data_IF_576095996445
#
_entry.id   IF_576095996445
#
_cell.length_a   1.000
_cell.length_b   1.000
_cell.length_c   1.000
_cell.angle_alpha   90.00
_cell.angle_beta   90.00
_cell.angle_gamma   90.00
#
_symmetry.space_group_name_H-M   'P 1'
#
loop_
_entity.id
_entity.type
_entity.pdbx_description
1 polymer ?
#
# COMPACT_ATOMS: atom_id res chain seq x y z
N UNK A 1 -13.80 -1.72 -10.16
CA UNK A 1 -12.55 -3.24 -10.73
C UNK A 1 -12.28 -2.84 -12.22
N UNK A 2 -13.52 -2.37 -12.84
CA UNK A 2 -12.87 -2.29 -14.35
C UNK A 2 -11.90 -1.07 -14.70
N UNK A 3 -12.11 -0.38 -13.97
CA UNK A 3 -11.48 1.03 -14.02
C UNK A 3 -9.74 0.64 -13.35
N UNK A 4 -9.49 -0.44 -12.09
CA UNK A 4 -8.35 -1.03 -11.67
C UNK A 4 -7.96 -1.31 -12.65
N UNK A 5 -8.42 -2.49 -13.20
CA UNK A 5 -8.20 -3.40 -14.12
C UNK A 5 -7.37 -2.70 -15.49
N UNK A 6 -8.12 -1.41 -15.98
CA UNK A 6 -7.64 -0.60 -17.20
C UNK A 6 -6.36 0.28 -16.93
N UNK A 7 -6.02 0.52 -15.64
CA UNK A 7 -4.88 1.31 -15.21
C UNK A 7 -5.44 2.87 -15.43
N UNK A 8 -6.26 2.66 -14.62
CA UNK A 8 -7.00 4.36 -15.23
C UNK A 8 -6.98 5.19 -14.02
N UNK A 9 -6.25 5.32 -13.18
CA UNK A 9 -5.87 5.95 -11.66
C UNK A 9 -7.02 7.55 -11.61
N UNK A 10 -7.33 8.05 -12.73
CA UNK A 10 -7.67 9.25 -12.43
C UNK A 10 -9.59 8.44 -12.36
N UNK A 11 -9.76 8.03 -13.00
CA UNK A 11 -11.46 7.40 -13.25
C UNK A 11 -11.12 6.72 -11.42
N UNK A 12 -10.35 5.93 -11.17
CA UNK A 12 -10.73 4.72 -9.64
C UNK A 12 -10.83 6.03 -8.85
N UNK A 13 -10.18 7.33 -8.83
CA UNK A 13 -10.33 8.03 -7.83
C UNK A 13 -12.05 9.12 -7.59
N UNK A 14 -12.23 9.39 -9.00
CA UNK A 14 -13.43 9.72 -9.27
C UNK A 14 -14.63 8.95 -8.77
N UNK A 15 -14.56 7.43 -9.05
CA UNK A 15 -14.99 6.35 -9.07
C UNK A 15 -15.07 6.74 -6.89
N UNK A 16 -14.19 6.78 -6.65
CA UNK A 16 -14.04 6.76 -5.01
C UNK A 16 -14.78 7.76 -3.83
N UNK A 17 -14.48 8.49 -4.55
CA UNK A 17 -15.04 10.31 -4.61
C UNK A 17 -16.46 10.30 -4.85
N UNK A 18 -17.30 9.55 -5.46
CA UNK A 18 -18.34 9.45 -5.90
C UNK A 18 -19.14 8.02 -4.74
N UNK A 19 -18.22 7.34 -4.05
CA UNK A 19 -18.92 6.68 -2.79
C UNK A 19 -18.31 5.27 -3.43
N UNK A 20 -18.20 4.69 -4.83
CA UNK A 20 -17.99 3.56 -4.55
C UNK A 20 -17.70 2.73 -3.95
N UNK A 21 -18.16 1.42 -3.56
CA UNK A 21 -17.79 0.05 -2.55
C UNK A 21 -16.63 -0.65 -2.77
N UNK A 22 -15.31 -0.20 -1.97
CA UNK A 22 -14.49 -1.09 -2.06
C UNK A 22 -14.11 -2.50 -1.91
N UNK A 23 -15.27 -2.90 -1.36
CA UNK A 23 -15.86 -4.39 -0.39
C UNK A 23 -16.61 -5.01 -1.10
N UNK A 24 -16.76 -4.93 -2.10
CA UNK A 24 -17.61 -6.04 -3.27
C UNK A 24 -16.37 -6.76 -4.02
N UNK A 25 -17.26 -8.25 -3.81
CA UNK A 25 -16.77 -9.50 -4.39
C UNK A 25 -17.46 -9.35 -5.46
N UNK A 26 -16.96 -9.82 -6.87
CA UNK A 26 -17.65 -10.67 -7.97
C UNK A 26 -18.10 -11.79 -7.58
N UNK A 27 -18.37 -13.04 -8.81
CA UNK A 27 -19.24 -14.03 -8.43
C UNK A 27 -17.86 -15.10 -8.76
N UNK A 28 -16.26 -14.78 -8.58
CA UNK A 28 -15.35 -15.64 -8.60
C UNK A 28 -14.39 -15.12 -7.26
N UNK A 29 -15.12 -14.07 -6.06
CA UNK A 29 -14.52 -13.80 -5.09
C UNK A 29 -13.78 -12.72 -5.38
N UNK A 30 -13.47 -12.08 -6.20
CA UNK A 30 -12.53 -11.00 -6.79
C UNK A 30 -12.60 -9.79 -6.19
N UNK A 31 -11.78 -8.87 -5.32
CA UNK A 31 -11.99 -7.58 -5.23
C UNK A 31 -11.50 -6.83 -5.96
N UNK A 32 -11.79 -5.10 -6.12
CA UNK A 32 -11.23 -4.64 -6.69
C UNK A 32 -9.37 -4.63 -6.61
N UNK A 33 -8.57 -4.76 -5.54
CA UNK A 33 -7.48 -5.08 -5.12
C UNK A 33 -6.86 -6.15 -5.81
N UNK A 34 -8.04 -7.13 -6.04
CA UNK A 34 -7.23 -8.31 -7.01
C UNK A 34 -7.26 -7.48 -8.46
N UNK A 35 -8.07 -6.94 -8.84
CA UNK A 35 -8.16 -6.61 -10.26
C UNK A 35 -7.00 -5.63 -10.21
N UNK A 36 -6.25 -4.76 -9.52
CA UNK A 36 -5.25 -3.67 -9.76
C UNK A 36 -3.90 -4.76 -9.45
N UNK A 37 -4.17 -5.70 -8.77
CA UNK A 37 -2.72 -6.52 -9.00
C UNK A 37 -2.90 -7.09 -10.06
N UNK A 38 -4.01 -7.78 -10.86
CA UNK A 38 -3.89 -8.68 -11.87
C UNK A 38 -3.44 -7.97 -13.13
N UNK A 39 -3.43 -6.35 -13.17
CA UNK A 39 -3.41 -5.76 -14.83
C UNK A 39 -1.96 -5.43 -14.34
N UNK A 40 -1.39 -5.39 -13.61
CA UNK A 40 0.37 -5.07 -13.84
C UNK A 40 1.02 -7.05 -14.22
N UNK A 41 0.10 -8.22 -14.65
CA UNK A 41 1.07 -9.19 -15.68
C UNK A 41 0.71 -9.14 -16.62
N UNK A 42 -0.43 -8.25 -17.47
CA UNK A 42 -0.34 -8.95 -18.97
C UNK A 42 -0.19 -7.85 -19.62
N UNK A 43 0.67 -6.92 -19.76
CA UNK A 43 1.05 -6.12 -20.56
C UNK A 43 2.12 -5.01 -20.22
N UNK A 44 3.27 -5.62 -21.34
CA UNK A 44 4.48 -4.91 -21.64
C UNK A 44 4.94 -4.72 -22.90
N UNK A 45 4.76 -3.42 -23.57
CA UNK A 45 5.53 -3.02 -24.54
C UNK A 45 6.11 -1.72 -23.87
N UNK A 46 5.67 -1.43 -23.02
CA UNK A 46 6.20 0.28 -22.44
C UNK A 46 6.00 0.47 -20.73
N UNK A 47 7.52 -0.07 -20.42
CA UNK A 47 7.30 -0.57 -18.76
C UNK A 47 7.38 0.46 -17.89
N UNK A 48 7.82 1.43 -18.38
CA UNK A 48 8.02 2.78 -17.12
C UNK A 48 7.85 3.14 -16.35
N UNK A 49 6.73 4.12 -17.41
CA UNK A 49 5.54 4.96 -17.37
C UNK A 49 4.06 4.36 -16.70
N UNK A 50 4.23 3.05 -16.82
CA UNK A 50 2.81 2.19 -16.21
C UNK A 50 2.98 2.13 -15.12
N UNK A 51 4.21 1.24 -14.88
CA UNK A 51 4.39 0.89 -13.01
C UNK A 51 3.87 2.58 -11.89
N UNK A 52 4.22 3.40 -12.23
CA UNK A 52 3.84 4.74 -11.36
C UNK A 52 2.13 4.50 -11.52
N UNK A 53 1.51 4.30 -12.12
CA UNK A 53 -0.24 4.43 -12.12
C UNK A 53 -0.83 3.17 -11.36
N UNK A 54 -0.47 2.38 -11.91
CA UNK A 54 -0.89 0.83 -10.66
C UNK A 54 -0.73 1.48 -8.78
N UNK A 55 0.95 1.78 -8.79
CA UNK A 55 0.96 2.35 -7.82
C UNK A 55 -0.03 3.23 -6.74
N UNK A 56 -0.11 4.06 -7.99
CA UNK A 56 -1.24 5.37 -7.28
C UNK A 56 -2.62 4.51 -7.17
N UNK A 57 -3.33 3.35 -8.30
CA UNK A 57 -4.62 2.67 -7.56
C UNK A 57 -4.34 2.13 -6.80
N UNK A 58 -3.46 1.15 -6.95
CA UNK A 58 -3.38 0.48 -4.89
C UNK A 58 -3.38 1.23 -3.88
N UNK A 59 -2.23 2.53 -3.88
CA UNK A 59 -2.69 3.34 -2.85
C UNK A 59 -3.97 4.03 -2.88
N UNK A 60 -4.64 4.43 -3.50
CA UNK A 60 -5.67 4.83 -3.52
C UNK A 60 -7.36 3.64 -2.93
N UNK A 61 -6.72 2.58 -3.32
CA UNK A 61 -7.95 1.83 -3.07
C UNK A 61 -7.41 1.13 -1.65
N UNK A 62 -6.30 1.31 -1.01
CA UNK A 62 -5.81 1.19 0.23
C UNK A 62 -6.23 1.97 1.13
N UNK A 63 -5.81 3.30 1.03
CA UNK A 63 -6.94 4.37 1.57
C UNK A 63 -7.74 4.38 2.14
N UNK A 64 -8.91 4.47 0.90
CA UNK A 64 -10.22 3.69 0.99
C UNK A 64 -10.85 2.58 1.68
N UNK A 65 -9.35 1.33 2.68
CA UNK A 65 -9.89 0.60 3.31
C UNK A 65 -10.32 -0.64 2.53
N UNK A 66 -9.63 -0.97 1.34
CA UNK A 66 -9.70 -1.94 0.22
C UNK A 66 -8.91 -2.99 1.39
N UNK A 67 -9.87 -4.22 1.24
CA UNK A 67 -9.53 -5.64 2.32
C UNK A 67 -8.19 -5.87 1.13
N UNK A 68 -7.20 -5.86 1.99
CA UNK A 68 -5.92 -6.59 1.76
C UNK A 68 -5.52 -7.90 1.66
N UNK A 69 -6.41 -8.97 2.14
CA UNK A 69 -6.18 -10.52 3.00
C UNK A 69 -7.41 -10.58 2.29
N UNK A 70 -8.49 -10.66 1.39
CA UNK A 70 -9.77 -11.12 1.18
C UNK A 70 -9.44 -12.30 0.10
N UNK A 71 -9.85 -13.46 0.03
CA UNK A 71 -9.52 -14.55 -0.46
C UNK A 71 -11.04 -14.27 -1.90
N UNK A 72 -9.98 -14.50 -3.03
CA UNK A 72 -10.85 -15.26 -4.29
C UNK A 72 -10.96 -16.50 -4.08
N UNK A 73 -11.67 -16.64 -5.40
CA UNK A 73 -12.04 -17.95 -5.42
C UNK A 73 -11.65 -19.41 -5.83
N UNK A 74 -10.37 -18.96 -6.01
CA UNK A 74 -8.97 -19.69 -5.56
C UNK A 74 -8.43 -19.86 -4.45
N UNK A 75 -8.91 -19.09 -3.72
CA UNK A 75 -7.79 -19.32 -2.21
C UNK A 75 -6.46 -18.08 -2.15
N UNK A 76 -6.69 -17.12 -3.27
CA UNK A 76 -5.60 -16.27 -3.04
C UNK A 76 -5.83 -14.98 -3.11
N UNK A 77 -4.92 -13.96 -2.27
CA UNK A 77 -5.44 -13.05 -1.81
C UNK A 77 -4.42 -11.92 -3.29
N UNK A 78 -4.59 -10.68 -3.12
CA UNK A 78 -4.29 -9.79 -3.64
C UNK A 78 -2.59 -10.15 -3.84
N UNK A 79 -2.11 -10.28 -2.73
CA UNK A 79 -0.51 -10.75 -2.27
C UNK A 79 -0.02 -11.74 -2.92
N UNK A 80 -1.07 -12.82 -2.88
CA UNK A 80 -0.97 -13.99 -3.53
C UNK A 80 -1.05 -14.02 -5.37
N UNK A 81 -1.50 -13.05 -5.72
CA UNK A 81 -1.95 -12.58 -7.12
C UNK A 81 -0.61 -12.03 -7.76
N UNK A 82 0.03 -11.00 -7.05
CA UNK A 82 1.27 -10.51 -7.44
C UNK A 82 2.17 -11.94 -7.74
N UNK A 83 2.51 -12.28 -6.29
CA UNK A 83 3.57 -13.37 -6.62
C UNK A 83 3.77 -14.13 -7.84
N UNK A 84 2.30 -14.56 -7.56
CA UNK A 84 1.72 -15.89 -8.76
C UNK A 84 1.94 -15.33 -10.29
N UNK A 85 1.37 -14.32 -10.94
CA UNK A 85 1.54 -13.80 -11.91
C UNK A 85 2.52 -12.64 -11.86
N UNK A 86 2.93 -11.86 -11.38
CA UNK A 86 3.74 -10.97 -11.57
C UNK A 86 4.96 -11.24 -12.37
N UNK A 87 5.27 -10.45 -13.20
CA UNK A 87 6.86 -10.36 -13.80
C UNK A 87 7.60 -9.87 -13.01
N UNK A 88 8.73 -9.28 -13.72
CA UNK A 88 10.13 -8.11 -13.53
C UNK A 88 9.80 -7.56 -12.04
N UNK A 89 8.66 -6.45 -11.58
CA UNK A 89 8.57 -5.85 -11.10
C UNK A 89 7.71 -6.30 -9.52
N UNK A 90 7.18 -7.70 -9.58
CA UNK A 90 6.71 -8.44 -9.00
C UNK A 90 6.80 -7.93 -7.21
N UNK A 91 8.13 -8.10 -6.96
CA UNK A 91 8.40 -8.10 -5.29
C UNK A 91 8.71 -6.82 -4.94
N UNK A 92 9.16 -5.58 -6.30
CA UNK A 92 8.66 -4.24 -5.69
C UNK A 92 7.02 -3.93 -5.77
N UNK A 93 6.39 -4.41 -5.91
CA UNK A 93 4.56 -4.38 -6.28
C UNK A 93 4.06 -4.60 -5.22
N UNK A 94 4.71 -6.19 -4.47
CA UNK A 94 4.17 -6.51 -3.04
C UNK A 94 4.70 -5.35 -2.30
N UNK A 95 6.24 -5.29 -2.14
CA UNK A 95 6.51 -4.23 -1.28
C UNK A 95 5.89 -2.87 -0.89
N UNK A 96 5.59 -2.37 -2.29
CA UNK A 96 4.44 -1.32 -2.07
C UNK A 96 2.98 -2.05 -1.89
N UNK A 97 2.28 -2.84 -1.61
CA UNK A 97 1.17 -3.52 -1.00
C UNK A 97 1.42 -3.29 0.38
N UNK A 98 2.41 -3.91 0.73
CA UNK A 98 3.21 -4.26 1.97
C UNK A 98 2.86 -2.74 2.68
N UNK A 99 3.74 -1.77 2.32
CA UNK A 99 4.48 -0.53 2.78
C UNK A 99 2.73 0.47 2.48
N UNK A 100 1.89 0.50 2.31
CA UNK A 100 0.30 1.36 1.60
C UNK A 100 -0.03 0.76 2.88
N UNK A 101 -0.81 -0.83 3.14
CA UNK A 101 -1.30 -1.02 4.04
C UNK A 101 -0.96 -1.38 5.40
N UNK A 102 -0.09 -1.42 5.59
CA UNK A 102 0.68 -1.38 6.82
C UNK A 102 0.59 0.24 7.57
N UNK A 103 0.98 1.34 6.62
CA UNK A 103 1.15 2.78 7.18
C UNK A 103 -0.75 3.25 7.33
N UNK A 104 -1.59 2.55 6.13
CA UNK A 104 -3.20 2.72 6.41
C UNK A 104 -3.86 2.01 7.32
N UNK A 105 -3.30 1.28 7.56
CA UNK A 105 -3.25 0.27 9.63
C UNK A 105 -2.67 0.50 10.29
N UNK A 106 -1.78 1.54 10.49
CA UNK A 106 -0.48 1.54 11.50
C UNK A 106 -0.85 1.15 13.12
N UNK A 107 -2.11 1.43 13.66
CA UNK A 107 -2.67 0.86 14.88
C UNK A 107 -2.85 -0.71 14.62
N UNK A 108 -2.62 -0.98 13.77
CA UNK A 108 -2.81 -2.92 14.39
C UNK A 108 -2.10 -3.33 12.82
N UNK A 109 -1.23 -4.45 13.83
CA UNK A 109 -0.86 -5.40 12.56
C UNK A 109 -1.50 -5.90 12.00
N UNK A 110 -1.20 -5.77 10.48
CA UNK A 110 -2.17 -6.92 9.32
C UNK A 110 -0.87 -8.11 9.19
N UNK A 111 -1.27 -9.25 9.82
CA UNK A 111 -0.24 -10.45 8.72
C UNK A 111 -0.67 -10.39 7.48
N UNK A 112 0.36 -10.60 6.44
CA UNK A 112 0.12 -10.78 5.78
C UNK A 112 0.20 -12.09 4.69
N UNK A 113 -0.96 -12.53 4.16
CA UNK A 113 -1.26 -13.97 3.68
C UNK A 113 -1.00 -14.10 2.06
N UNK A 114 -0.52 -15.15 1.46
CA UNK A 114 0.11 -15.70 0.00
C UNK A 114 -1.55 -16.16 -0.48
N UNK A 115 -1.80 -17.43 0.03
CA UNK A 115 -2.53 -18.53 -0.71
C UNK A 115 -3.38 -19.29 0.57
N UNK A 116 -4.26 -20.30 0.49
CA UNK A 116 -4.58 -21.14 1.08
C UNK A 116 -3.74 -22.39 0.80
N UNK A 117 -2.73 -22.99 1.96
CA UNK A 117 -1.45 -24.08 1.98
C UNK A 117 -1.78 -24.88 1.09
N UNK A 118 -2.79 -25.29 0.76
CA UNK A 118 -2.88 -26.45 0.02
C UNK A 118 -3.39 -26.39 -1.50
N UNK A 119 -3.12 -25.14 -2.81
CA UNK A 119 -3.42 -25.28 -3.49
C UNK A 119 -2.47 -25.58 -4.76
N UNK A 120 -0.79 -25.76 -4.36
CA UNK A 120 0.09 -25.69 -5.85
C UNK A 120 1.15 -26.77 -5.25
N UNK A 121 1.39 -27.83 -6.28
CA UNK A 121 2.42 -28.52 -5.56
C UNK A 121 3.63 -28.47 -6.60
N UNK A 122 4.67 -28.20 -6.39
CA UNK A 122 6.28 -28.03 -6.90
C UNK A 122 6.16 -25.87 -7.12
N UNK A 123 5.54 -25.26 -7.20
CA UNK A 123 6.05 -23.69 -6.65
C UNK A 123 5.71 -23.35 -5.21
N UNK A 124 5.73 -24.22 -4.51
CA UNK A 124 5.70 -24.40 -3.20
C UNK A 124 7.11 -23.59 -2.53
N UNK A 125 8.71 -24.16 -3.19
CA UNK A 125 9.80 -23.65 -2.61
C UNK A 125 9.91 -22.10 -2.91
N UNK A 126 9.92 -21.81 -4.20
CA UNK A 126 9.95 -20.54 -4.31
C UNK A 126 9.24 -19.12 -3.98
N UNK A 127 8.12 -19.75 -4.01
CA UNK A 127 7.27 -19.34 -2.86
C UNK A 127 7.33 -19.03 -1.39
N UNK A 128 7.93 -19.98 -0.88
CA UNK A 128 7.99 -19.90 0.19
C UNK A 128 9.32 -19.10 0.87
N UNK A 129 10.45 -18.99 -0.32
CA UNK A 129 11.58 -17.80 -0.16
C UNK A 129 11.14 -16.64 -0.21
N UNK A 130 10.56 -16.19 -1.17
CA UNK A 130 9.69 -15.07 -1.35
C UNK A 130 8.70 -14.62 -0.26
N UNK A 131 8.09 -15.03 0.23
CA UNK A 131 7.37 -15.34 1.34
C UNK A 131 8.22 -14.74 2.43
N UNK A 132 9.15 -15.66 2.90
CA UNK A 132 10.16 -14.86 3.87
C UNK A 132 10.67 -13.55 3.38
N UNK A 133 10.99 -12.94 2.81
CA UNK A 133 11.11 -11.75 2.50
C UNK A 133 10.83 -11.14 2.69
N UNK A 134 9.56 -11.46 2.30
CA UNK A 134 7.93 -10.69 2.14
C UNK A 134 7.95 -9.98 3.57
N UNK A 135 7.98 -11.19 4.90
CA UNK A 135 7.78 -11.68 6.08
C UNK A 135 8.34 -10.79 6.63
N UNK A 136 10.27 -10.89 6.50
CA UNK A 136 11.21 -9.72 7.35
C UNK A 136 10.96 -8.44 6.56
N UNK A 137 10.31 -8.26 5.50
CA UNK A 137 9.85 -6.59 4.99
C UNK A 137 9.27 -5.86 5.54
N UNK A 138 7.87 -7.12 5.72
CA UNK A 138 6.79 -6.35 6.23
C UNK A 138 7.16 -5.96 8.17
N UNK A 139 7.86 -7.21 8.93
CA UNK A 139 8.49 -6.37 10.13
C UNK A 139 9.38 -5.31 10.13
N UNK A 140 10.49 -5.21 9.23
CA UNK A 140 11.07 -4.17 9.00
C UNK A 140 10.42 -2.76 9.18
N UNK A 141 9.05 -2.52 8.02
CA UNK A 141 8.01 -1.58 8.12
C UNK A 141 7.49 -1.51 9.06
N UNK A 142 6.80 -2.47 10.25
CA UNK A 142 6.58 -2.16 11.36
C UNK A 142 7.19 -1.61 12.46
N UNK A 143 8.27 -1.87 12.27
CA UNK A 143 9.67 -1.48 13.15
C UNK A 143 9.86 -0.05 13.17
N UNK A 144 9.73 0.50 11.66
CA UNK A 144 9.58 1.82 11.12
C UNK A 144 8.31 2.61 11.72
N UNK A 145 6.83 2.28 11.68
CA UNK A 145 5.83 2.59 12.29
C UNK A 145 6.00 2.78 13.09
N UNK A 146 6.43 1.43 14.44
CA UNK A 146 6.31 2.09 15.69
C UNK A 146 7.60 2.82 16.54
N UNK A 147 8.59 3.24 15.39
CA UNK A 147 9.11 4.70 15.67
C UNK A 147 8.76 5.97 15.43
N UNK A 148 7.57 5.70 14.02
CA UNK A 148 6.95 7.04 13.88
C UNK A 148 5.47 7.21 14.60
N UNK A 149 4.98 6.33 15.72
CA UNK A 149 4.59 6.50 16.48
C UNK A 149 4.97 7.16 17.67
N UNK A 150 6.66 7.33 18.15
CA UNK A 150 6.70 8.11 18.96
C UNK A 150 6.89 9.44 19.25
N UNK A 151 7.39 9.65 18.03
CA UNK A 151 7.06 11.26 17.40
C UNK A 151 5.94 11.75 17.48
N UNK A 152 5.68 12.67 18.82
CA UNK A 152 4.48 13.24 18.47
C UNK A 152 4.91 14.72 18.35
N UNK A 153 3.94 14.93 17.53
CA UNK A 153 3.57 16.46 16.83
C UNK A 153 2.26 17.34 17.26
N UNK A 154 2.98 18.75 17.34
CA UNK A 154 1.77 19.71 17.51
C UNK A 154 0.64 19.16 17.41
N UNK A 155 -1.06 19.52 17.79
CA UNK A 155 -2.04 19.35 17.83
C UNK A 155 -2.19 17.45 17.97
N UNK A 156 -1.48 16.66 18.46
CA UNK A 156 -2.15 15.51 18.67
C UNK A 156 -1.63 14.06 18.23
N UNK A 157 -0.90 14.64 16.91
CA UNK A 157 -0.54 14.09 15.62
C UNK A 157 0.64 13.11 16.27
N UNK A 158 0.66 11.97 15.86
CA UNK A 158 2.16 11.47 15.45
C UNK A 158 2.68 11.58 13.77
N UNK A 159 3.57 11.20 13.40
CA UNK A 159 4.36 11.46 12.19
C UNK A 159 3.51 9.93 11.23
N UNK A 160 3.00 9.11 11.43
CA UNK A 160 2.02 8.01 11.06
C UNK A 160 1.07 9.19 10.15
N UNK A 161 0.53 9.49 11.15
CA UNK A 161 -0.39 10.38 10.51
C UNK A 161 -0.15 11.59 10.11
N UNK A 162 0.69 11.87 10.11
CA UNK A 162 1.06 13.18 9.36
C UNK A 162 1.25 12.34 8.04
N UNK A 163 2.30 11.46 7.70
CA UNK A 163 2.65 10.98 6.23
C UNK A 163 1.19 10.19 6.02
N UNK A 164 0.63 9.63 6.46
CA UNK A 164 -0.69 9.11 5.72
C UNK A 164 -1.31 10.09 4.57
N UNK A 165 -1.86 11.83 5.41
CA UNK A 165 -2.14 12.60 4.82
C UNK A 165 -3.21 13.11 5.76
N UNK A 166 -3.44 12.39 7.19
CA UNK A 166 -4.27 12.74 8.01
C UNK A 166 -5.06 13.93 8.06
N UNK A 167 -4.32 15.19 7.74
CA UNK A 167 -4.45 16.71 7.96
C UNK A 167 -4.42 17.14 6.60
N UNK A 168 -5.56 17.99 6.56
CA UNK A 168 -5.80 18.84 5.68
C UNK A 168 -5.23 19.67 5.69
N UNK A 169 -4.52 20.45 4.28
CA UNK A 169 -3.84 21.89 4.23
C UNK A 169 -3.80 22.67 4.74
N UNK A 170 -5.08 23.01 5.00
CA UNK A 170 -5.56 24.08 6.53
C UNK A 170 -5.12 23.64 7.44
N UNK A 171 -5.28 22.80 8.06
CA UNK A 171 -4.86 21.99 9.14
C UNK A 171 -3.34 21.96 9.38
N UNK A 172 -2.75 21.78 8.32
CA UNK A 172 -1.29 22.01 8.85
C UNK A 172 -0.90 23.49 8.53
N UNK A 173 -1.40 24.22 7.75
CA UNK A 173 -1.34 25.88 7.75
C UNK A 173 -1.81 26.18 9.31
N UNK A 174 -2.59 26.03 9.60
CA UNK A 174 -2.97 26.50 10.90
C UNK A 174 -1.97 25.99 12.13
N UNK A 175 -0.92 25.07 11.89
CA UNK A 175 -0.05 24.73 13.01
C UNK A 175 1.18 24.86 12.61
N UNK A 176 1.90 26.12 12.03
CA UNK A 176 3.36 26.13 11.94
C UNK A 176 4.50 25.37 12.34
N UNK A 177 4.31 25.02 13.43
CA UNK A 177 5.45 24.61 14.17
C UNK A 177 5.30 22.87 13.66
N UNK A 178 4.05 22.50 12.85
CA UNK A 178 4.45 20.90 12.67
C UNK A 178 5.26 20.96 11.67
N UNK A 179 5.79 21.49 10.62
CA UNK A 179 6.63 21.69 9.58
C UNK A 179 7.70 21.37 10.53
N UNK A 180 8.30 22.57 11.33
CA UNK A 180 9.78 22.85 11.87
C UNK A 180 9.90 21.41 12.64
N UNK A 181 8.92 20.97 13.17
CA UNK A 181 9.52 19.61 14.13
C UNK A 181 9.54 18.06 13.53
N UNK A 182 8.86 18.16 11.69
CA UNK A 182 8.94 17.29 11.44
C UNK A 182 10.33 17.35 10.55
N UNK A 183 10.67 18.41 10.30
CA UNK A 183 12.51 18.47 9.21
C UNK A 183 13.29 18.04 10.67
N UNK A 184 13.01 18.81 11.75
CA UNK A 184 13.94 18.50 13.23
C UNK A 184 14.10 16.80 13.43
N UNK A 185 12.86 16.30 13.60
CA UNK A 185 12.73 14.54 12.89
C UNK A 185 13.56 14.15 12.16
N UNK A 186 13.47 14.53 10.88
CA UNK A 186 13.83 13.84 9.38
C UNK A 186 15.36 14.65 9.70
N UNK A 187 16.01 15.18 10.71
CA UNK A 187 17.18 15.53 10.79
C UNK A 187 18.15 14.58 11.41
N UNK A 188 17.50 14.03 12.66
CA UNK A 188 17.73 13.07 13.88
C UNK A 188 17.51 12.13 13.22
N UNK A 189 16.54 11.24 12.36
CA UNK A 189 16.30 9.57 12.26
C UNK A 189 15.83 9.61 10.34
N UNK A 190 16.32 8.29 9.90
CA UNK A 190 15.96 8.09 8.98
C UNK A 190 15.54 7.22 8.32
N UNK A 191 14.64 7.46 8.12
CA UNK A 191 12.93 6.48 8.04
C UNK A 191 13.18 5.79 6.51
N UNK A 192 13.69 4.73 6.26
CA UNK A 192 14.09 4.07 5.35
C UNK A 192 12.83 3.77 4.36
N UNK A 193 11.70 3.74 4.98
CA UNK A 193 10.41 3.14 3.95
C UNK A 193 9.61 4.39 4.00
N UNK A 194 9.13 5.31 4.99
CA UNK A 194 8.50 6.06 5.14
C UNK A 194 8.45 7.64 4.74
N UNK A 195 10.09 8.39 4.93
CA UNK A 195 10.60 9.02 4.21
C UNK A 195 10.50 10.05 3.74
N UNK A 196 10.07 9.01 2.06
CA UNK A 196 9.81 9.97 1.01
C UNK A 196 8.12 10.14 1.09
N UNK A 197 7.80 9.34 1.80
CA UNK A 197 5.94 10.41 2.05
C UNK A 197 5.95 11.13 2.91
N UNK A 198 6.86 10.99 4.00
CA UNK A 198 7.04 12.31 4.78
C UNK A 198 7.51 14.22 4.39
N UNK A 199 8.56 13.73 3.49
CA UNK A 199 8.96 14.29 2.65
C UNK A 199 7.72 14.86 1.58
N UNK A 200 7.24 14.18 0.65
CA UNK A 200 5.87 14.48 -0.58
C UNK A 200 5.39 15.31 0.43
N UNK A 201 4.97 15.29 1.86
CA UNK A 201 4.19 15.48 2.19
C UNK A 201 4.24 17.03 3.12
N UNK A 202 5.67 17.13 3.40
CA UNK A 202 6.44 18.40 3.59
C UNK A 202 6.23 19.72 2.42
N UNK A 203 6.55 18.73 1.30
CA UNK A 203 6.90 19.65 0.04
C UNK A 203 5.29 20.33 -0.18
N UNK A 204 4.15 19.88 0.38
CA UNK A 204 2.91 20.35 0.17
C UNK A 204 2.47 21.77 1.13
N UNK A 205 3.16 21.83 2.02
CA UNK A 205 3.20 23.22 2.99
C UNK A 205 3.70 24.89 2.15
#
# INVERSE_FOLDING_TARGET
>A
MWAARGDHPEIVQMLLQFGANVYLQNEINLTCLHFAALYYTRNYRNASRRVLSNFEILSELIRNKACVNCLDGLGCTPLGLILLFGREYKISFAKELIKAATLENWKRRIVFHTTKSQVLGARKYEEKVEETELEKYADNVYEEISLMKVYELPGGYNLCEFARGGLSEDELRSIPAIKDEVMRILVEESFRFYGDLILNRLGRF
#
